data_IF_998853509152
#
_entry.id   IF_998853509152
#
_cell.length_a   1.000
_cell.length_b   1.000
_cell.length_c   1.000
_cell.angle_alpha   90.00
_cell.angle_beta   90.00
_cell.angle_gamma   90.00
#
_symmetry.space_group_name_H-M   'P 1'
#
loop_
_entity.id
_entity.type
_entity.pdbx_description
1 polymer ?
#
# COMPACT_ATOMS: atom_id res chain seq x y z
N UNK A 1 -21.63 6.74 5.99
CA UNK A 1 -20.33 6.85 5.89
C UNK A 1 -19.60 5.99 5.04
N UNK A 2 -18.83 6.62 4.03
CA UNK A 2 -18.37 5.93 2.89
C UNK A 2 -16.57 5.02 3.88
N UNK A 3 -16.37 3.87 4.14
CA UNK A 3 -15.46 3.55 4.43
C UNK A 3 -14.52 2.56 3.63
N UNK A 4 -15.08 2.89 2.49
CA UNK A 4 -13.95 2.65 1.18
C UNK A 4 -12.53 3.29 0.63
N UNK A 5 -11.93 2.95 -0.30
CA UNK A 5 -10.78 3.30 -1.31
C UNK A 5 -11.06 3.53 -2.70
N UNK A 6 -12.56 2.99 -2.69
CA UNK A 6 -12.39 3.58 -4.47
C UNK A 6 -12.14 4.34 -5.41
N UNK A 7 -12.72 5.65 -4.30
CA UNK A 7 -12.76 7.08 -4.72
C UNK A 7 -11.34 7.22 -5.19
N UNK A 8 -9.86 6.82 -4.23
CA UNK A 8 -8.38 6.78 -3.96
C UNK A 8 -8.08 6.03 -5.64
N UNK A 9 -8.66 4.56 -5.90
CA UNK A 9 -8.20 4.03 -6.96
C UNK A 9 -8.53 4.51 -8.20
N UNK A 10 -9.59 4.95 -7.97
CA UNK A 10 -10.43 5.50 -9.07
C UNK A 10 -8.91 6.89 -9.79
N UNK A 11 -8.99 7.39 -8.78
CA UNK A 11 -7.89 8.38 -8.75
C UNK A 11 -6.57 8.15 -9.29
N UNK A 12 -6.19 6.97 -8.99
CA UNK A 12 -4.66 6.36 -9.04
C UNK A 12 -4.45 6.17 -10.60
N UNK A 13 -6.11 5.49 -10.63
CA UNK A 13 -5.74 4.34 -11.87
C UNK A 13 -5.83 6.31 -13.28
N UNK A 14 -6.68 6.89 -12.94
CA UNK A 14 -6.42 8.14 -13.92
C UNK A 14 -5.03 8.40 -13.83
N UNK A 15 -4.62 9.01 -13.08
CA UNK A 15 -3.12 9.53 -12.69
C UNK A 15 -2.16 8.29 -13.81
N UNK A 16 -2.08 6.98 -13.33
CA UNK A 16 -1.41 6.41 -14.18
C UNK A 16 -1.98 6.43 -15.30
N UNK A 17 -2.93 6.67 -15.82
CA UNK A 17 -3.14 6.60 -17.49
C UNK A 17 -2.49 8.13 -18.07
N UNK A 18 -2.31 8.92 -16.96
CA UNK A 18 -1.76 10.49 -17.46
C UNK A 18 -0.34 10.29 -17.52
N UNK A 19 0.22 9.44 -16.47
CA UNK A 19 1.88 9.14 -16.83
C UNK A 19 2.13 8.38 -17.94
N UNK A 20 1.74 7.46 -17.68
CA UNK A 20 1.74 6.67 -18.91
C UNK A 20 1.71 7.80 -20.32
N UNK A 21 0.76 7.93 -20.61
CA UNK A 21 1.33 9.27 -21.65
C UNK A 21 2.29 10.30 -21.73
N UNK A 22 2.91 10.79 -20.68
CA UNK A 22 4.04 11.65 -20.57
C UNK A 22 5.44 10.45 -19.96
N UNK A 23 5.42 9.35 -19.86
CA UNK A 23 6.54 8.28 -19.56
C UNK A 23 6.83 7.62 -20.03
N UNK A 24 5.58 7.20 -20.55
CA UNK A 24 5.76 5.45 -21.08
C UNK A 24 5.19 4.75 -20.02
N UNK A 25 4.73 3.53 -20.92
CA UNK A 25 3.80 2.58 -19.88
C UNK A 25 4.09 1.64 -18.96
N UNK A 26 5.80 2.25 -18.86
CA UNK A 26 6.22 1.09 -17.72
C UNK A 26 6.29 2.61 -16.37
N UNK A 27 5.77 3.34 -16.18
CA UNK A 27 6.29 4.18 -15.26
C UNK A 27 5.75 3.82 -13.94
N UNK A 28 4.30 3.30 -13.78
CA UNK A 28 3.65 2.94 -13.15
C UNK A 28 2.96 2.07 -13.45
N UNK A 29 2.63 0.67 -13.09
CA UNK A 29 1.89 -0.33 -13.42
C UNK A 29 0.80 -1.09 -12.08
N UNK A 30 -0.28 -1.87 -12.33
CA UNK A 30 -1.17 -2.30 -11.01
C UNK A 30 -1.27 -3.98 -11.54
N UNK A 31 -1.38 -4.40 -10.72
CA UNK A 31 -1.23 -5.98 -11.21
C UNK A 31 -2.70 -6.93 -10.82
N UNK A 32 -2.85 -8.47 -11.36
CA UNK A 32 -4.25 -8.56 -11.02
C UNK A 32 -4.60 -8.96 -9.77
N UNK A 33 -5.90 -9.01 -9.06
CA UNK A 33 -6.33 -8.74 -8.02
C UNK A 33 -5.97 -10.33 -7.18
N UNK A 34 -5.29 -10.14 -5.76
CA UNK A 34 -5.07 -11.42 -5.03
C UNK A 34 -6.42 -12.13 -4.80
N UNK A 35 -6.23 -13.19 -4.77
CA UNK A 35 -7.56 -14.14 -4.77
C UNK A 35 -8.10 -13.95 -3.02
N UNK A 36 -9.19 -14.51 -3.01
CA UNK A 36 -9.84 -14.18 -1.74
C UNK A 36 -9.18 -15.40 -0.78
N UNK A 37 -9.16 -16.22 -1.54
CA UNK A 37 -8.34 -17.73 -0.53
C UNK A 37 -7.04 -17.22 -0.58
N UNK A 38 -6.11 -16.43 -0.72
CA UNK A 38 -5.16 -16.30 -0.64
C UNK A 38 -5.12 -14.89 0.88
N UNK A 39 -5.73 -13.74 0.32
CA UNK A 39 -6.19 -13.06 1.32
C UNK A 39 -6.49 -13.83 2.88
N UNK A 40 -7.24 -14.82 2.98
CA UNK A 40 -7.86 -15.56 3.86
C UNK A 40 -6.86 -16.27 4.63
N UNK A 41 -6.32 -17.06 3.71
CA UNK A 41 -4.82 -17.39 4.08
C UNK A 41 -3.90 -16.88 4.98
N UNK A 42 -3.64 -15.67 4.15
CA UNK A 42 -2.92 -14.24 4.89
C UNK A 42 -3.34 -14.43 5.87
N UNK A 43 -4.30 -14.12 6.27
CA UNK A 43 -5.17 -12.91 7.19
C UNK A 43 -5.03 -14.11 8.45
N UNK A 44 -5.14 -15.77 8.77
CA UNK A 44 -5.72 -16.71 9.12
C UNK A 44 -4.24 -17.44 9.90
N UNK A 45 -3.05 -17.04 9.11
CA UNK A 45 -1.50 -17.05 9.28
C UNK A 45 -0.82 -16.40 10.36
N UNK A 46 -1.44 -14.92 10.32
CA UNK A 46 -0.55 -14.02 10.76
C UNK A 46 -1.62 -12.91 11.69
N UNK A 47 -2.27 -12.24 11.03
CA UNK A 47 -3.21 -10.94 11.33
C UNK A 47 -4.31 -11.01 10.39
N UNK A 48 -5.46 -10.27 10.96
CA UNK A 48 -6.66 -9.64 9.99
C UNK A 48 -6.09 -8.20 9.37
N UNK A 49 -6.22 -8.62 8.28
CA UNK A 49 -5.72 -6.92 7.79
C UNK A 49 -6.49 -5.61 7.71
N UNK A 50 -6.28 -4.68 7.76
CA UNK A 50 -6.67 -3.27 7.57
C UNK A 50 -7.96 -3.55 6.23
N UNK A 51 -9.66 -3.03 6.79
CA UNK A 51 -9.99 -2.73 5.32
C UNK A 51 -9.79 -2.34 4.65
N UNK A 52 -9.14 -0.90 4.69
CA UNK A 52 -8.83 -0.23 2.98
C UNK A 52 -7.49 -1.39 2.68
N UNK A 53 -6.81 -1.84 3.06
CA UNK A 53 -5.29 -2.69 2.76
C UNK A 53 -5.89 -3.81 2.11
N UNK A 54 -7.40 -4.37 2.40
CA UNK A 54 -7.84 -5.84 2.06
C UNK A 54 -8.64 -5.37 0.65
N UNK A 55 -9.31 -4.15 0.89
CA UNK A 55 -9.62 -3.67 -0.64
C UNK A 55 -8.30 -3.21 -1.84
N UNK A 56 -7.66 -2.84 -1.25
CA UNK A 56 -6.40 -2.54 -2.64
C UNK A 56 -6.21 -3.98 -2.76
N UNK A 57 -5.83 -4.87 -2.06
CA UNK A 57 -5.55 -6.18 -2.97
C UNK A 57 -6.85 -6.96 -3.50
N UNK A 58 -7.84 -6.88 -3.41
CA UNK A 58 -9.18 -7.21 -3.69
C UNK A 58 -8.86 -6.35 -4.83
N UNK A 59 -8.48 -5.24 -5.54
CA UNK A 59 -8.08 -4.67 -6.79
C UNK A 59 -7.13 -4.85 -7.89
N UNK A 60 -6.21 -5.08 -6.65
CA UNK A 60 -4.34 -5.27 -7.13
C UNK A 60 -3.75 -5.97 -6.18
N UNK A 61 -2.89 -7.02 -6.60
CA UNK A 61 -1.72 -7.84 -5.36
C UNK A 61 -0.98 -6.64 -5.60
N UNK A 62 -0.51 -5.55 -5.57
CA UNK A 62 0.81 -4.71 -6.15
C UNK A 62 0.92 -3.68 -6.40
N UNK A 63 1.45 -3.01 -6.57
CA UNK A 63 1.30 -1.68 -7.21
C UNK A 63 3.20 -0.73 -7.44
N UNK A 64 3.33 -1.09 -8.73
CA UNK A 64 4.95 -0.59 -9.31
C UNK A 64 4.65 0.88 -9.72
N UNK A 65 5.70 2.02 -9.17
CA UNK A 65 5.12 2.89 -9.67
C UNK A 65 6.92 3.38 -9.39
N UNK A 66 7.76 3.77 -10.83
CA UNK A 66 8.87 4.16 -10.65
C UNK A 66 9.97 3.03 -10.34
N UNK A 67 10.87 3.25 -9.32
CA UNK A 67 11.31 2.13 -8.88
C UNK A 67 10.91 1.69 -7.49
N UNK A 68 9.55 1.75 -6.41
CA UNK A 68 8.88 1.60 -5.56
C UNK A 68 8.22 0.17 -5.74
N UNK A 69 7.95 -0.70 -4.80
CA UNK A 69 7.52 -1.79 -4.86
C UNK A 69 6.36 -2.07 -3.79
N UNK A 70 5.14 -1.77 -4.03
CA UNK A 70 4.45 -1.70 -2.98
C UNK A 70 2.94 -2.44 -2.75
N UNK A 71 2.83 -3.36 -1.90
CA UNK A 71 1.75 -3.73 -1.60
C UNK A 71 1.08 -4.85 -1.75
N UNK A 72 2.55 -5.55 -2.03
CA UNK A 72 2.34 -7.37 -2.88
C UNK A 72 2.36 -8.01 -1.20
N UNK A 73 1.27 -8.79 -1.83
CA UNK A 73 0.73 -9.67 -0.60
C UNK A 73 1.70 -10.63 -0.37
N UNK A 74 2.51 -11.01 -1.32
CA UNK A 74 3.53 -12.41 -0.88
C UNK A 74 4.82 -11.71 -0.28
N UNK A 75 4.97 -9.89 -0.41
CA UNK A 75 6.14 -9.06 0.11
C UNK A 75 5.33 -9.18 1.82
N UNK A 76 4.57 -9.26 2.16
CA UNK A 76 3.95 -8.79 3.56
C UNK A 76 5.03 -9.37 4.91
N UNK A 77 5.83 -8.96 5.72
CA UNK A 77 6.53 -9.88 6.20
C UNK A 77 6.06 -9.19 7.70
N UNK A 78 5.50 -9.81 8.80
CA UNK A 78 4.81 -10.77 10.17
C UNK A 78 5.77 -10.36 10.95
N UNK A 79 6.11 -9.85 11.85
CA UNK A 79 7.09 -10.56 13.02
C UNK A 79 8.89 -10.41 12.48
N UNK A 80 8.79 -9.08 11.89
CA UNK A 80 10.76 -9.02 11.31
C UNK A 80 10.88 -8.66 12.35
N UNK A 81 12.41 -9.43 12.64
CA UNK A 81 13.08 -9.11 14.10
C UNK A 81 13.62 -7.71 14.38
N UNK A 82 13.75 -7.09 13.16
CA UNK A 82 14.33 -5.55 13.27
C UNK A 82 13.14 -4.63 13.87
N UNK A 83 12.23 -5.35 13.77
CA UNK A 83 10.48 -4.30 13.67
C UNK A 83 10.06 -4.55 14.82
N UNK A 84 9.21 -3.36 15.49
CA UNK A 84 8.05 -3.28 16.07
C UNK A 84 7.40 -4.49 16.11
N UNK A 85 6.69 -5.67 16.73
CA UNK A 85 5.81 -6.65 16.85
C UNK A 85 4.70 -6.18 16.72
N UNK A 86 4.51 -5.11 16.94
CA UNK A 86 3.06 -4.62 16.17
C UNK A 86 3.11 -4.22 14.63
N UNK A 87 4.29 -3.96 13.75
CA UNK A 87 4.53 -3.74 12.58
C UNK A 87 4.45 -4.44 11.31
N UNK A 88 3.47 -4.52 10.62
CA UNK A 88 3.69 -5.43 9.71
C UNK A 88 4.30 -5.03 8.35
N UNK A 89 5.08 -5.27 7.79
CA UNK A 89 5.67 -4.36 6.51
C UNK A 89 4.58 -4.84 5.13
N UNK A 90 4.32 -3.86 4.21
CA UNK A 90 3.94 -3.94 3.02
C UNK A 90 4.24 -3.39 1.71
N UNK A 91 5.33 -2.94 2.27
CA UNK A 91 6.26 -2.23 1.01
C UNK A 91 7.47 -1.25 0.87
N UNK A 92 7.92 -1.36 0.46
CA UNK A 92 9.22 -0.64 0.60
C UNK A 92 9.09 0.99 -0.01
N UNK A 93 9.65 2.28 0.49
CA UNK A 93 9.63 3.40 -0.50
C UNK A 93 10.79 4.47 -0.02
N UNK A 94 11.66 4.92 -0.76
CA UNK A 94 12.77 5.78 -0.86
C UNK A 94 13.67 5.20 0.92
N UNK A 95 14.07 3.57 0.53
CA UNK A 95 14.79 3.36 1.65
C UNK A 95 14.00 3.50 2.47
N UNK A 96 12.69 3.38 3.31
CA UNK A 96 12.06 2.64 3.96
C UNK A 96 11.56 1.75 4.11
N UNK A 97 10.55 1.49 4.86
CA UNK A 97 9.75 -0.12 4.68
C UNK A 97 8.26 0.89 4.94
N UNK A 98 6.97 0.66 4.48
CA UNK A 98 5.99 1.02 4.58
C UNK A 98 5.39 0.21 5.64
N UNK A 99 4.47 0.06 7.11
CA UNK A 99 4.19 -1.05 7.43
C UNK A 99 2.97 -0.29 8.07
N UNK A 100 1.75 -1.76 8.38
CA UNK A 100 0.60 -1.17 8.76
C UNK A 100 0.88 -1.37 10.64
N UNK A 101 0.24 -1.13 11.33
CA UNK A 101 0.50 -1.46 12.99
C UNK A 101 -0.79 -2.51 13.13
N UNK A 102 -0.61 -3.45 13.75
CA UNK A 102 -1.60 -4.36 14.13
C UNK A 102 -2.30 -4.11 15.36
N UNK A 103 -2.37 -2.81 15.96
CA UNK A 103 -3.53 -2.43 16.72
C UNK A 103 -4.48 -1.82 16.48
N UNK A 104 -4.06 -0.71 15.75
CA UNK A 104 -4.94 0.20 14.55
C UNK A 104 -5.15 0.51 13.67
N UNK A 105 -4.50 -0.28 12.81
CA UNK A 105 -4.68 -0.07 11.37
C UNK A 105 -3.79 1.22 10.64
N UNK A 106 -3.40 1.68 11.55
CA UNK A 106 -2.05 2.89 11.08
C UNK A 106 -1.33 2.50 10.10
N UNK A 107 -0.87 3.19 9.35
CA UNK A 107 0.46 3.08 8.39
C UNK A 107 1.24 4.05 9.30
N UNK A 108 2.31 3.13 9.30
CA UNK A 108 3.57 3.66 9.73
C UNK A 108 4.70 3.61 8.51
N UNK A 109 5.31 4.50 8.56
CA UNK A 109 7.27 4.66 7.97
C UNK A 109 8.01 4.67 8.57
N UNK A 110 8.96 3.14 8.50
CA UNK A 110 9.94 2.58 9.55
C UNK A 110 11.18 2.67 8.57
N UNK A 111 12.20 3.15 8.81
CA UNK A 111 13.20 2.77 8.69
C UNK A 111 14.12 2.52 9.99
N UNK A 112 15.28 2.95 10.54
CA UNK A 112 15.48 2.98 11.70
C UNK A 112 15.38 3.40 12.44
N UNK A 113 13.90 4.03 12.62
CA UNK A 113 12.71 4.11 13.89
C UNK A 113 11.82 4.97 13.24
N UNK A 114 10.81 4.94 13.86
CA UNK A 114 9.35 5.24 13.35
C UNK A 114 9.44 6.75 12.52
N UNK A 115 9.26 7.28 10.96
CA UNK A 115 9.18 8.21 10.84
C UNK A 115 8.42 9.39 10.52
N UNK A 116 7.39 8.73 10.35
CA UNK A 116 5.95 9.75 10.37
C UNK A 116 4.83 8.14 10.29
N UNK A 117 3.43 8.45 10.89
CA UNK A 117 1.77 7.91 10.98
C UNK A 117 1.07 8.52 10.33
N UNK A 118 0.22 7.87 10.08
CA UNK A 118 -0.70 8.18 9.32
C UNK A 118 -2.27 7.53 9.44
N UNK A 119 -3.41 7.80 9.89
CA UNK A 119 -4.58 7.29 10.35
C UNK A 119 -4.67 6.09 10.06
N UNK A 120 -4.90 5.76 8.88
CA UNK A 120 -5.35 4.26 7.60
C UNK A 120 -4.77 4.43 6.17
N UNK A 121 -5.03 3.95 5.76
CA UNK A 121 -4.25 3.74 4.34
C UNK A 121 -5.02 3.94 3.65
N UNK A 122 -6.25 4.88 3.77
CA UNK A 122 -6.80 5.77 3.08
C UNK A 122 -6.32 7.33 3.20
N UNK A 123 -5.76 7.67 3.78
CA UNK A 123 -5.20 8.96 4.53
C UNK A 123 -3.54 8.59 3.87
N UNK A 124 -3.34 7.65 3.97
CA UNK A 124 -1.85 7.41 3.48
C UNK A 124 -2.02 7.92 2.09
N UNK A 125 -2.69 7.37 1.35
CA UNK A 125 -2.77 7.31 -0.21
C UNK A 125 -3.54 8.87 -0.65
N UNK A 126 -4.18 9.31 0.16
CA UNK A 126 -3.97 10.60 -0.86
C UNK A 126 -2.61 11.55 -0.03
N UNK A 127 -3.01 11.48 1.48
CA UNK A 127 -1.61 12.55 1.79
C UNK A 127 -0.26 12.23 0.91
N UNK A 128 0.45 10.88 1.05
CA UNK A 128 1.12 10.43 -0.21
C UNK A 128 1.31 10.21 -1.96
N UNK A 129 0.77 9.24 -2.09
CA UNK A 129 1.00 8.62 -3.18
C UNK A 129 0.03 9.67 -4.40
N UNK A 130 -1.39 10.11 -4.29
CA UNK A 130 -2.09 10.63 -5.00
C UNK A 130 -1.53 11.95 -5.13
N UNK A 131 -1.24 12.61 -3.90
CA UNK A 131 -0.57 14.30 -3.87
C UNK A 131 0.38 14.47 -4.50
N UNK A 132 1.65 13.33 -4.44
CA UNK A 132 2.97 13.06 -5.05
C UNK A 132 2.92 12.95 -6.65
N UNK A 133 2.01 12.16 -7.01
CA UNK A 133 1.86 12.21 -8.14
C UNK A 133 1.72 12.96 -9.08
N UNK A 134 0.47 13.62 -8.52
CA UNK A 134 -0.31 14.93 -8.91
C UNK A 134 0.62 16.02 -9.07
N UNK A 135 1.55 15.92 -8.61
CA UNK A 135 2.75 16.79 -8.62
C UNK A 135 3.64 16.22 -10.05
N UNK A 136 3.53 15.26 -10.77
CA UNK A 136 4.23 14.83 -11.59
C UNK A 136 3.71 15.58 -12.60
N UNK A 137 2.50 15.57 -12.72
CA UNK A 137 1.81 16.05 -13.65
C UNK A 137 1.44 17.25 -13.93
#
# INVERSE_FOLDING_TARGET
MNNTISGEINELKEICCKLSELYGDSSSRFYPPASKTDIEKWENEYTALPEHIRQWLEFSDGYEIMNDRLFHLDDFISNHTHFPDELVIIGTSHDESLCFSKIDGQIVRYGMKETRRYADFKSFLNETLIRSLRKEL
#
